data_IF_276245753943
#
_entry.id   IF_276245753943
#
_cell.length_a   1.000
_cell.length_b   1.000
_cell.length_c   1.000
_cell.angle_alpha   90.00
_cell.angle_beta   90.00
_cell.angle_gamma   90.00
#
_symmetry.space_group_name_H-M   'P 1'
#
loop_
_entity.id
_entity.type
_entity.pdbx_description
1 polymer ?
#
# COMPACT_ATOMS: atom_id res chain seq x y z
N UNK A 1 5.14 4.44 -2.18
CA UNK A 1 5.04 2.48 -2.32
C UNK A 1 6.27 2.11 -1.66
N UNK A 2 7.50 2.13 -2.62
CA UNK A 2 9.03 2.21 -1.97
C UNK A 2 9.29 1.66 -0.45
N UNK A 3 8.36 2.90 0.43
CA UNK A 3 8.75 3.13 2.08
C UNK A 3 8.10 1.91 2.30
N UNK A 4 6.93 1.55 1.95
CA UNK A 4 6.43 0.19 2.43
C UNK A 4 7.24 -1.08 2.31
N UNK A 5 7.67 -1.30 1.44
CA UNK A 5 8.89 -2.56 0.92
C UNK A 5 10.04 -2.22 1.43
N UNK A 6 10.28 -1.67 2.42
CA UNK A 6 11.90 -1.41 2.78
C UNK A 6 11.94 -1.05 4.12
N UNK A 7 10.27 -1.00 4.89
CA UNK A 7 10.05 -0.60 5.86
C UNK A 7 10.60 -1.77 7.27
N UNK A 8 11.95 -1.18 7.87
CA UNK A 8 12.75 -2.23 8.68
C UNK A 8 11.46 -2.92 10.18
N UNK A 9 10.60 -2.66 10.67
CA UNK A 9 9.83 -2.60 11.50
C UNK A 9 8.30 -2.98 10.50
N UNK A 10 7.83 -3.79 11.75
CA UNK A 10 6.42 -4.00 11.55
C UNK A 10 5.15 -2.37 11.91
N UNK A 11 5.61 -1.57 12.70
CA UNK A 11 5.47 -0.61 13.27
C UNK A 11 5.10 -0.01 11.91
N UNK A 12 6.67 0.71 11.69
CA UNK A 12 6.68 1.35 10.76
C UNK A 12 5.94 1.07 9.05
N UNK A 13 6.04 -0.28 8.88
CA UNK A 13 4.98 -0.71 7.66
C UNK A 13 3.96 -0.44 7.78
N UNK A 14 3.34 -0.52 8.91
CA UNK A 14 1.58 -0.50 8.96
C UNK A 14 1.55 1.36 8.90
N UNK A 15 2.39 1.92 9.23
CA UNK A 15 2.53 3.32 8.63
C UNK A 15 2.66 3.97 7.56
N UNK A 16 3.46 2.89 7.16
CA UNK A 16 3.86 3.44 5.37
C UNK A 16 2.43 2.80 4.47
N UNK A 17 1.79 1.64 5.21
CA UNK A 17 0.79 1.34 4.40
C UNK A 17 -0.04 2.11 4.36
N UNK A 18 -0.64 3.12 5.80
CA UNK A 18 -1.69 3.89 5.52
C UNK A 18 -1.78 5.03 4.56
N UNK A 19 -0.55 5.62 5.03
CA UNK A 19 0.08 6.36 3.65
C UNK A 19 -0.17 6.32 2.16
N UNK A 20 0.25 4.94 2.10
CA UNK A 20 0.37 4.32 0.76
C UNK A 20 -1.37 3.78 0.37
N UNK A 21 -2.15 3.64 0.83
CA UNK A 21 -3.43 3.38 0.39
C UNK A 21 -4.20 4.70 0.18
N UNK A 22 -4.12 5.52 1.01
CA UNK A 22 -5.00 7.00 0.53
C UNK A 22 -4.01 7.90 -0.20
N UNK A 23 -3.13 7.15 -1.00
CA UNK A 23 -2.48 7.75 -2.39
C UNK A 23 -2.90 7.03 -3.96
N UNK A 24 -2.82 5.76 -3.38
CA UNK A 24 -3.79 4.33 -4.03
C UNK A 24 -5.41 5.32 -4.48
N UNK A 25 -5.98 5.24 -3.51
CA UNK A 25 -7.30 5.86 -3.11
C UNK A 25 -7.51 6.86 -4.05
N UNK A 26 -6.98 8.01 -3.95
CA UNK A 26 -6.41 9.15 -4.31
C UNK A 26 -6.10 9.06 -6.13
N UNK A 27 -5.40 8.14 -6.10
CA UNK A 27 -4.91 8.01 -8.10
C UNK A 27 -5.81 7.42 -8.54
N UNK A 28 -7.01 5.95 -7.65
CA UNK A 28 -8.14 5.60 -8.21
C UNK A 28 -9.21 6.97 -8.42
N UNK A 29 -9.66 7.38 -7.49
CA UNK A 29 -10.58 8.51 -7.91
C UNK A 29 -10.08 9.36 -8.85
N UNK A 30 -9.23 9.77 -9.45
CA UNK A 30 -8.67 10.60 -10.47
C UNK A 30 -8.77 10.00 -11.89
N UNK A 31 -9.12 8.30 -11.49
CA UNK A 31 -8.96 7.45 -12.97
C UNK A 31 -7.83 7.40 -13.72
N UNK A 32 -6.56 7.55 -12.91
CA UNK A 32 -5.15 6.66 -13.37
C UNK A 32 -5.18 5.36 -13.64
N UNK A 33 -6.15 5.01 -12.22
CA UNK A 33 -5.56 3.64 -11.98
C UNK A 33 -7.50 2.70 -12.31
N UNK A 34 -7.33 1.57 -12.22
CA UNK A 34 -8.41 0.99 -12.70
C UNK A 34 -8.63 0.23 -11.25
N UNK A 35 -10.00 0.44 -10.46
CA UNK A 35 -10.70 0.06 -9.58
C UNK A 35 -9.83 -1.54 -8.68
N UNK A 36 -9.47 -2.43 -10.28
CA UNK A 36 -9.01 -3.39 -9.89
C UNK A 36 -7.59 -3.26 -9.89
N UNK A 37 -7.25 -2.68 -10.46
CA UNK A 37 -5.46 -2.39 -10.11
C UNK A 37 -5.08 -1.16 -8.48
N UNK A 38 -5.86 -0.87 -8.14
CA UNK A 38 -5.91 -0.59 -7.10
C UNK A 38 -6.03 -1.18 -5.91
N UNK A 39 -7.07 -2.28 -5.97
CA UNK A 39 -7.27 -3.24 -5.63
C UNK A 39 -5.95 -3.89 -5.03
N UNK A 40 -5.56 -4.43 -6.38
CA UNK A 40 -4.55 -5.59 -6.26
C UNK A 40 -3.39 -4.36 -5.65
N UNK A 41 -2.99 -3.42 -5.34
CA UNK A 41 -1.98 -2.94 -5.20
C UNK A 41 -1.83 -3.03 -3.54
N UNK A 42 -3.24 -2.73 -3.15
CA UNK A 42 -3.50 -2.65 -1.62
C UNK A 42 -3.41 -3.99 -1.12
N UNK A 43 -3.56 -5.65 -1.90
CA UNK A 43 -3.85 -6.52 -1.19
C UNK A 43 -2.36 -7.24 -1.37
N UNK A 44 -1.41 -6.77 -2.50
CA UNK A 44 -0.09 -7.48 -2.31
C UNK A 44 0.50 -6.11 -1.52
N UNK A 45 0.37 -4.81 -0.84
CA UNK A 45 1.10 -4.15 -0.10
C UNK A 45 0.55 -5.18 1.62
N UNK A 46 -0.75 -5.25 1.65
CA UNK A 46 -1.16 -5.61 3.37
C UNK A 46 -0.08 -7.16 3.28
N UNK A 47 -0.33 -7.99 2.23
CA UNK A 47 0.33 -9.09 2.37
C UNK A 47 1.84 -8.83 2.39
N UNK A 48 2.73 -8.40 1.80
CA UNK A 48 3.95 -7.56 2.38
C UNK A 48 4.18 -7.08 3.51
N UNK A 49 3.33 -6.32 4.36
CA UNK A 49 3.49 -5.91 5.82
C UNK A 49 3.15 -7.22 6.36
N UNK A 50 2.23 -8.25 6.67
CA UNK A 50 2.04 -9.86 7.34
C UNK A 50 3.38 -10.53 7.03
N UNK A 51 4.22 -10.49 6.01
CA UNK A 51 5.37 -11.16 6.07
C UNK A 51 6.48 -10.34 6.69
N UNK A 52 6.63 -9.46 7.25
CA UNK A 52 7.47 -8.90 7.89
C UNK A 52 7.16 -8.74 9.32
N UNK A 53 5.66 -9.42 9.75
CA UNK A 53 5.40 -9.80 10.84
C UNK A 53 5.73 -11.51 11.25
#
# INVERSE_FOLDING_TARGET
>A
LKKVRQAPDKASAETALQAAVSIIDRTNNKGIIHKNAAARYKSRLNRLVQTIA
#
